data_IF_312011464231
#
_entry.id   IF_312011464231
#
_cell.length_a   1.000
_cell.length_b   1.000
_cell.length_c   1.000
_cell.angle_alpha   90.00
_cell.angle_beta   90.00
_cell.angle_gamma   90.00
#
_symmetry.space_group_name_H-M   'P 1'
#
loop_
_entity.id
_entity.type
_entity.pdbx_description
1 polymer ?
#
# COMPACT_ATOMS: atom_id res chain seq x y z
N UNK A 1 -20.30 -16.51 8.98
CA UNK A 1 -19.58 -16.70 7.99
C UNK A 1 -19.90 -16.24 6.42
N UNK A 2 -21.35 -15.89 6.26
CA UNK A 2 -22.22 -15.66 5.66
C UNK A 2 -22.41 -14.37 4.34
N UNK A 3 -21.50 -13.53 4.65
CA UNK A 3 -21.29 -12.25 4.64
C UNK A 3 -20.11 -11.58 3.16
N UNK A 4 -18.69 -12.36 3.81
CA UNK A 4 -17.99 -12.67 3.11
C UNK A 4 -17.73 -13.21 1.17
N UNK A 5 -18.84 -14.04 1.18
CA UNK A 5 -19.06 -14.18 0.16
C UNK A 5 -19.65 -13.59 -1.28
N UNK A 6 -20.77 -12.62 -0.99
CA UNK A 6 -21.47 -11.85 -1.97
C UNK A 6 -20.69 -10.51 -1.83
N UNK A 7 -19.52 -10.34 -1.41
CA UNK A 7 -18.41 -8.87 -2.27
C UNK A 7 -17.81 -9.75 -3.11
N UNK A 8 -17.53 -11.26 -3.15
CA UNK A 8 -16.54 -11.51 -3.91
C UNK A 8 -17.07 -11.50 -5.45
N UNK A 9 -18.55 -12.06 -5.39
CA UNK A 9 -19.12 -12.35 -7.16
C UNK A 9 -19.43 -10.97 -7.49
N UNK A 10 -19.66 -10.08 -7.02
CA UNK A 10 -20.29 -9.02 -7.81
C UNK A 10 -18.58 -8.11 -8.12
N UNK A 11 -17.95 -8.09 -7.59
CA UNK A 11 -16.54 -7.81 -8.16
C UNK A 11 -16.09 -8.71 -9.69
N UNK A 12 -16.11 -9.57 -9.57
CA UNK A 12 -15.75 -10.32 -11.02
C UNK A 12 -16.84 -9.93 -11.59
N UNK A 13 -18.32 -9.86 -11.66
CA UNK A 13 -19.10 -9.31 -12.80
C UNK A 13 -18.93 -8.47 -13.47
N UNK A 14 -18.22 -7.22 -12.24
CA UNK A 14 -17.93 -5.84 -13.10
C UNK A 14 -16.57 -5.53 -13.77
N UNK A 15 -15.71 -6.55 -13.45
CA UNK A 15 -14.85 -6.14 -14.02
C UNK A 15 -14.89 -6.95 -15.45
N UNK A 16 -15.65 -8.10 -15.59
CA UNK A 16 -15.41 -8.17 -17.15
C UNK A 16 -16.50 -7.27 -18.03
N UNK A 17 -16.82 -6.22 -17.73
CA UNK A 17 -18.06 -5.43 -17.99
C UNK A 17 -17.04 -4.15 -18.65
N UNK A 18 -15.63 -4.11 -18.04
CA UNK A 18 -14.53 -3.03 -18.59
C UNK A 18 -13.81 -3.36 -19.93
N UNK A 19 -13.90 -2.34 -20.70
CA UNK A 19 -12.59 -2.77 -21.70
C UNK A 19 -11.03 -3.03 -21.30
N UNK A 20 -10.99 -4.19 -22.22
CA UNK A 20 -9.78 -4.70 -21.57
C UNK A 20 -8.63 -4.10 -21.40
N UNK A 21 -8.29 -2.59 -21.66
CA UNK A 21 -7.29 -1.44 -21.24
C UNK A 21 -7.77 -1.57 -19.76
N UNK A 22 -8.49 -1.01 -19.22
CA UNK A 22 -8.84 -0.53 -18.26
C UNK A 22 -8.86 -1.55 -17.24
N UNK A 23 -9.26 -2.80 -17.62
CA UNK A 23 -9.26 -4.07 -16.46
C UNK A 23 -7.47 -4.25 -16.32
N UNK A 24 -6.67 -4.40 -17.25
CA UNK A 24 -5.04 -4.46 -17.20
C UNK A 24 -4.48 -3.09 -16.11
N UNK A 25 -4.42 -1.41 -16.34
CA UNK A 25 -4.13 -1.16 -15.56
C UNK A 25 -4.70 -1.00 -14.31
N UNK A 26 -5.85 -1.36 -13.84
CA UNK A 26 -6.44 -1.54 -12.77
C UNK A 26 -5.97 -3.05 -11.88
N UNK A 27 -5.50 -3.78 -12.49
CA UNK A 27 -4.98 -5.09 -11.59
C UNK A 27 -3.42 -4.93 -11.62
N UNK A 28 -2.61 -4.09 -12.51
CA UNK A 28 -1.45 -3.21 -12.32
C UNK A 28 -1.57 -2.52 -10.91
N UNK A 29 -2.15 -1.94 -10.99
CA UNK A 29 -2.44 -0.33 -9.89
C UNK A 29 -2.68 -1.23 -8.64
N UNK A 30 -3.37 -1.99 -8.69
CA UNK A 30 -4.34 -2.97 -7.66
C UNK A 30 -3.13 -3.94 -7.03
N UNK A 31 -1.80 -4.46 -7.58
CA UNK A 31 -0.90 -5.15 -7.22
C UNK A 31 -0.11 -4.29 -7.09
N UNK A 32 0.20 -3.17 -7.48
CA UNK A 32 1.46 -2.00 -7.06
C UNK A 32 0.94 -1.38 -5.21
N UNK A 33 -0.69 -1.10 -5.10
CA UNK A 33 -0.73 -0.62 -4.15
C UNK A 33 -0.98 -2.27 -2.74
N UNK A 34 -1.18 -2.98 -3.51
CA UNK A 34 -1.04 -3.92 -2.36
C UNK A 34 0.55 -3.77 -1.66
N UNK A 35 1.33 -3.84 -3.04
CA UNK A 35 3.15 -3.97 -2.87
C UNK A 35 3.86 -2.74 -1.79
N UNK A 36 3.05 -1.78 -1.76
CA UNK A 36 3.38 -0.27 -1.34
C UNK A 36 2.80 -0.26 0.43
N UNK A 37 1.26 -0.72 0.41
CA UNK A 37 0.70 -1.29 1.65
C UNK A 37 1.91 -1.62 2.42
N UNK A 38 1.96 -2.94 1.84
CA UNK A 38 3.01 -4.08 2.59
C UNK A 38 3.99 -3.88 3.12
N UNK A 39 4.75 -3.18 2.14
CA UNK A 39 6.03 -2.05 2.33
C UNK A 39 6.14 -1.42 3.30
N UNK A 40 5.15 -0.62 3.12
CA UNK A 40 4.74 0.77 4.61
C UNK A 40 4.86 0.55 5.78
N UNK A 41 3.78 -0.41 5.57
CA UNK A 41 3.21 -1.29 6.75
C UNK A 41 4.57 -2.20 7.70
N UNK A 42 5.44 -2.82 6.84
CA UNK A 42 6.55 -3.71 7.26
C UNK A 42 7.71 -2.69 7.60
N UNK A 43 7.78 -1.64 7.10
CA UNK A 43 8.56 -0.43 7.60
C UNK A 43 8.11 0.16 9.13
N UNK A 44 6.94 0.52 9.05
CA UNK A 44 6.58 1.12 10.24
C UNK A 44 6.43 -0.21 11.26
N UNK A 45 5.97 -1.17 11.83
CA UNK A 45 6.61 -2.05 12.33
C UNK A 45 7.96 -2.76 12.85
N UNK A 46 9.21 -2.50 12.05
CA UNK A 46 10.41 -2.55 12.04
C UNK A 46 10.67 -1.60 13.09
N UNK A 47 10.62 -0.13 12.45
CA UNK A 47 10.94 1.33 12.51
C UNK A 47 10.31 1.11 14.59
N UNK A 48 9.08 1.06 14.60
CA UNK A 48 8.26 1.04 15.85
C UNK A 48 9.37 -0.01 17.05
N UNK A 49 9.56 -1.47 16.72
CA UNK A 49 10.36 -2.44 17.35
C UNK A 49 11.47 -1.90 17.51
N UNK A 50 12.32 -1.46 16.28
CA UNK A 50 13.99 -0.79 17.27
C UNK A 50 13.82 0.43 17.66
N UNK A 51 12.93 1.34 17.84
CA UNK A 51 12.75 2.45 18.57
C UNK A 51 12.01 2.09 20.08
N UNK A 52 11.58 1.18 20.48
CA UNK A 52 10.40 0.44 21.79
C UNK A 52 12.45 -0.27 21.74
N UNK A 53 12.92 -1.06 21.15
CA UNK A 53 13.68 -1.80 21.97
C UNK A 53 15.41 -0.62 22.39
N UNK A 54 15.11 0.45 21.31
CA UNK A 54 16.14 1.40 21.94
C UNK A 54 15.83 2.19 23.49
N UNK A 55 14.30 2.58 23.03
CA UNK A 55 14.05 2.89 24.72
C UNK A 55 14.31 1.37 25.61
N UNK A 56 13.78 0.61 25.50
CA UNK A 56 14.04 -0.68 26.79
C UNK A 56 15.90 -0.84 26.79
N UNK A 57 16.53 -0.70 25.99
CA UNK A 57 17.98 -0.72 26.50
C UNK A 57 18.36 0.28 27.51
N UNK A 58 17.91 1.98 26.95
CA UNK A 58 17.57 3.04 27.63
C UNK A 58 17.64 2.29 28.72
N UNK A 59 16.60 2.68 29.25
CA UNK A 59 15.43 2.01 30.61
C UNK A 59 16.60 1.32 31.54
N UNK A 60 17.20 0.52 30.45
CA UNK A 60 17.84 -0.55 31.64
C UNK A 60 18.94 0.23 32.00
N UNK A 61 19.76 0.84 31.29
CA UNK A 61 21.17 1.08 31.38
C UNK A 61 21.04 2.19 32.80
N UNK A 62 19.90 3.19 32.71
CA UNK A 62 19.57 4.19 33.58
C UNK A 62 19.00 3.81 34.29
N UNK A 63 18.39 3.00 35.10
CA UNK A 63 17.23 2.61 36.21
C UNK A 63 18.20 2.61 37.61
N UNK A 64 19.26 1.76 37.46
CA UNK A 64 19.66 1.47 38.57
C UNK A 64 20.44 3.10 39.49
N UNK A 65 21.51 3.60 38.31
CA UNK A 65 21.96 4.98 38.98
C UNK A 65 20.47 6.24 39.28
N UNK A 66 19.73 6.43 38.35
CA UNK A 66 18.29 6.87 38.88
C UNK A 66 17.64 6.38 40.15
N UNK A 67 17.74 5.34 40.32
CA UNK A 67 16.77 4.85 41.39
C UNK A 67 17.79 5.36 42.58
N UNK A 68 19.07 5.12 42.71
CA UNK A 68 19.93 5.64 43.49
C UNK A 68 19.51 6.89 44.01
N UNK A 69 20.45 7.95 42.98
CA UNK A 69 20.18 9.32 42.76
C UNK A 69 18.40 9.76 43.71
N UNK A 70 17.22 9.39 43.01
CA UNK A 70 16.08 9.27 43.43
C UNK A 70 15.89 9.36 45.43
N UNK A 71 16.63 7.88 45.47
CA UNK A 71 16.84 7.90 46.94
C UNK A 71 17.52 8.88 47.92
N UNK A 72 18.64 8.99 47.25
CA UNK A 72 20.02 9.97 48.39
C UNK A 72 19.10 11.12 48.24
N UNK A 73 18.23 11.73 47.18
CA UNK A 73 17.96 13.45 47.08
C UNK A 73 16.56 12.95 48.38
N UNK A 74 15.81 12.04 48.44
CA UNK A 74 14.68 12.06 49.35
C UNK A 74 15.25 11.94 50.34
N UNK A 75 16.33 11.20 50.83
CA UNK A 75 16.98 11.25 52.18
C UNK A 75 17.36 12.34 52.45
N UNK A 76 17.65 13.23 51.68
CA UNK A 76 19.02 14.62 52.36
C UNK A 76 17.67 15.52 52.26
N UNK A 77 17.03 16.33 51.29
CA UNK A 77 16.47 17.45 51.05
C UNK A 77 14.49 17.07 50.52
N UNK A 78 13.92 16.25 50.90
CA UNK A 78 12.88 15.71 50.24
C UNK A 78 12.67 16.27 48.56
N UNK A 79 12.85 16.65 48.26
CA UNK A 79 12.59 17.10 46.71
C UNK A 79 13.48 16.19 45.77
N UNK A 80 12.74 16.33 44.73
CA UNK A 80 13.06 15.62 43.82
C UNK A 80 13.23 15.97 42.99
N UNK A 81 13.82 17.03 42.71
CA UNK A 81 14.23 18.17 41.20
C UNK A 81 15.37 18.02 40.75
N UNK A 82 16.41 16.82 41.24
CA UNK A 82 17.47 16.39 40.60
C UNK A 82 16.99 15.51 39.83
N UNK A 83 16.03 14.79 39.49
CA UNK A 83 16.17 13.99 38.04
C UNK A 83 15.67 14.10 36.87
N UNK A 84 16.58 13.40 35.61
CA UNK A 84 16.93 13.93 34.33
C UNK A 84 15.30 14.31 34.15
N UNK A 85 15.16 15.37 33.44
CA UNK A 85 14.06 15.41 32.72
C UNK A 85 13.64 14.50 31.38
N UNK A 86 12.72 14.48 31.57
CA UNK A 86 11.80 13.02 30.51
C UNK A 86 11.56 11.90 31.13
N UNK A 87 12.00 11.43 32.34
CA UNK A 87 11.59 9.80 33.19
C UNK A 87 10.52 10.27 34.63
N UNK A 88 9.92 9.53 34.26
CA UNK A 88 9.11 9.08 35.43
C UNK A 88 9.26 8.43 36.06
N UNK A 89 9.55 8.73 37.62
CA UNK A 89 9.88 7.91 38.30
C UNK A 89 8.99 7.58 39.39
N UNK A 90 8.47 6.29 40.24
CA UNK A 90 7.87 5.91 40.81
C UNK A 90 8.56 4.76 42.32
N UNK A 91 8.06 5.35 43.62
CA UNK A 91 8.71 4.61 44.83
C UNK A 91 7.19 3.86 45.00
N UNK A 92 7.80 2.66 45.48
CA UNK A 92 6.35 1.57 46.46
C UNK A 92 6.99 1.11 47.35
N UNK A 93 6.35 0.81 48.06
CA UNK A 93 6.18 0.52 49.31
C UNK A 93 6.01 -1.42 48.76
N UNK A 94 6.17 -2.38 50.10
CA UNK A 94 6.43 -3.90 49.93
C UNK A 94 5.28 -4.47 49.30
N UNK A 95 3.94 -3.94 49.35
CA UNK A 95 2.60 -4.06 49.15
C UNK A 95 2.53 -3.56 47.88
N UNK A 96 3.35 -2.75 47.36
CA UNK A 96 2.70 -2.34 45.97
C UNK A 96 2.50 -1.25 45.62
N UNK A 97 1.70 -0.32 47.12
CA UNK A 97 1.33 1.20 46.55
C UNK A 97 2.07 2.30 46.60
N UNK A 98 2.00 2.77 45.81
CA UNK A 98 2.81 4.41 45.17
C UNK A 98 3.45 5.36 46.30
N UNK A 99 4.27 5.82 46.75
CA UNK A 99 4.21 6.32 47.72
C UNK A 99 5.11 8.22 46.98
N UNK A 100 5.77 8.10 46.19
CA UNK A 100 5.68 8.82 45.62
C UNK A 100 6.21 8.90 43.97
N UNK A 101 5.61 9.48 43.04
CA UNK A 101 5.20 9.79 41.76
C UNK A 101 5.98 11.26 41.61
N UNK A 102 6.59 11.32 40.49
CA UNK A 102 7.38 11.95 39.92
C UNK A 102 6.83 12.48 37.90
N UNK A 103 6.25 13.13 37.44
CA UNK A 103 6.02 13.09 36.16
C UNK A 103 6.59 14.37 35.93
N UNK A 104 7.68 14.07 35.03
CA UNK A 104 8.46 15.44 35.00
C UNK A 104 7.80 16.60 33.90
N UNK A 105 6.91 16.13 33.14
CA UNK A 105 6.32 16.59 31.76
C UNK A 105 5.42 17.59 32.21
N UNK A 106 4.95 17.99 33.24
CA UNK A 106 4.14 18.88 33.67
C UNK A 106 2.58 18.61 33.29
N UNK A 107 2.14 17.62 32.48
CA UNK A 107 1.22 17.91 31.94
C UNK A 107 0.21 16.56 33.23
N UNK A 108 -1.10 16.97 32.64
CA UNK A 108 -2.09 15.85 33.46
C UNK A 108 -1.95 14.83 33.12
N UNK A 109 -1.25 13.82 32.30
CA UNK A 109 -1.08 12.69 31.90
C UNK A 109 -0.14 11.61 32.58
N UNK A 110 -0.74 11.12 33.94
CA UNK A 110 -0.25 10.18 35.19
C UNK A 110 -0.34 8.86 34.25
N UNK A 111 1.26 7.75 34.30
CA UNK A 111 0.78 6.92 34.48
C UNK A 111 0.39 6.22 35.30
N UNK A 112 -0.83 5.24 34.36
CA UNK A 112 -1.81 3.95 35.18
C UNK A 112 -0.92 2.94 35.94
N UNK A 113 0.23 3.30 36.56
CA UNK A 113 0.84 2.02 36.91
C UNK A 113 0.33 1.07 37.61
N UNK A 114 0.11 -0.16 37.88
CA UNK A 114 -0.44 -1.09 38.66
C UNK A 114 0.84 -1.04 40.14
N UNK A 115 -0.13 -1.91 40.83
CA UNK A 115 0.77 -2.07 41.95
C UNK A 115 1.70 -3.11 41.72
N UNK A 116 3.28 -2.52 42.03
CA UNK A 116 4.44 -2.80 41.95
C UNK A 116 4.93 -3.74 43.46
N UNK A 117 4.93 -5.31 43.29
CA UNK A 117 5.32 -5.88 44.33
C UNK A 117 6.78 -6.38 44.19
N UNK A 118 7.57 -6.94 45.73
CA UNK A 118 8.80 -7.45 45.95
C UNK A 118 8.97 -8.72 44.78
N UNK A 119 7.74 -9.31 44.53
CA UNK A 119 7.32 -10.57 43.96
C UNK A 119 7.33 -10.47 42.60
N UNK A 120 7.17 -9.30 42.59
CA UNK A 120 6.57 -9.32 40.93
C UNK A 120 7.48 -9.67 39.78
N UNK A 121 7.43 -10.18 38.52
CA UNK A 121 8.00 -10.82 37.89
C UNK A 121 8.72 -9.97 37.13
N UNK A 122 8.47 -8.46 36.98
CA UNK A 122 8.60 -7.40 36.31
C UNK A 122 10.15 -6.77 37.09
N UNK A 123 9.92 -7.13 38.34
CA UNK A 123 11.04 -6.67 39.25
C UNK A 123 11.93 -7.60 39.17
N UNK A 124 11.88 -9.04 39.19
CA UNK A 124 12.98 -10.07 39.08
C UNK A 124 13.80 -10.10 38.14
N UNK A 125 12.77 -9.71 36.48
CA UNK A 125 13.88 -9.83 35.48
C UNK A 125 14.12 -8.43 34.72
N UNK A 126 13.31 -7.53 35.10
CA UNK A 126 13.78 -6.41 35.06
C UNK A 126 13.51 -5.60 33.37
N UNK A 127 12.35 -6.82 32.83
CA UNK A 127 11.56 -6.93 31.64
C UNK A 127 10.71 -5.64 31.18
N UNK A 128 10.97 -4.61 30.27
CA UNK A 128 9.93 -3.55 30.35
C UNK A 128 8.94 -4.01 30.28
N UNK A 129 7.99 -2.84 30.31
CA UNK A 129 6.39 -3.25 30.20
C UNK A 129 5.73 -1.76 30.11
N UNK A 130 4.91 -2.07 28.79
CA UNK A 130 4.07 -0.70 28.88
C UNK A 130 2.46 -0.75 29.34
N UNK A 131 2.51 0.81 30.25
CA UNK A 131 1.20 0.97 30.75
C UNK A 131 0.34 2.07 29.59
N UNK A 132 -1.09 2.73 30.04
CA UNK A 132 -1.12 3.81 29.26
C UNK A 132 -1.58 4.91 30.70
N UNK A 133 -1.73 6.34 30.05
CA UNK A 133 -2.24 6.85 30.96
C UNK A 133 -3.61 7.14 31.25
N UNK A 134 -3.66 7.46 32.89
CA UNK A 134 -5.01 7.52 33.24
C UNK A 134 -5.68 8.64 32.66
N UNK A 135 -5.29 9.67 32.20
CA UNK A 135 -6.45 10.26 30.91
C UNK A 135 -5.54 10.55 29.47
N UNK A 136 -5.98 9.83 28.59
CA UNK A 136 -5.57 9.52 27.19
C UNK A 136 -4.89 8.72 26.55
N UNK A 137 -4.55 8.92 25.45
CA UNK A 137 -4.00 7.27 24.57
C UNK A 137 -2.92 7.63 24.93
N UNK A 138 -1.94 8.05 25.10
CA UNK A 138 -0.19 8.29 26.05
C UNK A 138 -0.06 6.77 26.17
N UNK A 139 0.97 6.07 25.95
CA UNK A 139 1.34 5.15 26.50
C UNK A 139 2.89 5.66 27.04
N UNK A 140 3.35 4.74 28.30
CA UNK A 140 4.15 4.65 28.39
C UNK A 140 5.50 3.29 28.59
N UNK A 141 6.62 3.24 28.81
CA UNK A 141 7.20 2.43 28.53
C UNK A 141 8.14 2.42 29.90
N UNK A 142 8.29 1.29 31.17
CA UNK A 142 8.56 1.33 32.18
C UNK A 142 9.27 0.41 32.33
N UNK A 143 10.19 0.07 33.20
CA UNK A 143 11.06 -0.48 34.05
C UNK A 143 10.89 -0.58 35.29
N UNK A 144 10.66 -1.84 35.86
CA UNK A 144 10.68 -2.00 37.54
C UNK A 144 12.04 -2.92 37.88
N UNK A 145 12.37 -2.32 39.63
CA UNK A 145 13.36 -2.79 39.91
C UNK A 145 12.87 -3.40 41.33
N UNK A 146 13.95 -3.37 42.53
CA UNK A 146 14.37 -3.41 43.78
C UNK A 146 15.05 -1.82 44.09
N UNK A 147 14.59 -1.39 45.47
CA UNK A 147 15.07 -0.77 46.06
C UNK A 147 16.23 -1.46 47.33
N UNK A 148 17.61 -1.29 47.39
CA UNK A 148 18.60 -2.21 48.09
C UNK A 148 18.59 -1.81 49.35
N UNK A 149 18.28 -0.28 49.64
CA UNK A 149 18.34 0.00 51.11
C UNK A 149 16.99 0.41 51.08
N UNK A 150 16.03 0.37 50.88
CA UNK A 150 14.46 0.05 51.78
C UNK A 150 13.52 -1.43 51.20
N UNK A 151 13.03 -1.37 51.91
CA UNK A 151 11.88 -2.52 51.29
C UNK A 151 11.17 -1.98 50.52
N UNK A 152 11.25 -1.65 49.62
CA UNK A 152 10.56 -1.45 48.09
C UNK A 152 10.86 -1.90 47.12
N UNK A 153 10.00 -1.40 45.74
CA UNK A 153 10.73 -1.86 44.53
C UNK A 153 9.70 0.22 43.99
N UNK A 154 10.84 0.41 42.76
CA UNK A 154 10.53 1.53 41.84
C UNK A 154 10.37 0.74 40.59
N UNK A 155 9.87 1.89 40.08
CA UNK A 155 9.47 2.41 38.31
C UNK A 155 10.22 3.25 37.76
N UNK A 156 11.12 3.39 36.89
CA UNK A 156 11.40 4.39 35.62
C UNK A 156 10.61 3.81 34.12
N UNK A 157 10.37 4.95 34.01
CA UNK A 157 9.89 4.90 32.12
C UNK A 157 10.05 6.08 31.91
N UNK A 158 9.47 6.55 30.40
CA UNK A 158 9.46 7.06 29.53
C UNK A 158 8.04 7.12 29.14
N UNK A 159 7.63 8.11 28.44
CA UNK A 159 6.36 8.53 27.72
C UNK A 159 7.04 8.20 25.80
N UNK A 160 5.83 7.25 25.48
CA UNK A 160 5.80 6.77 24.22
C UNK A 160 5.40 7.91 23.49
N UNK A 161 5.11 9.32 23.22
CA UNK A 161 4.70 10.04 22.68
C UNK A 161 5.88 10.01 21.61
N UNK A 162 6.99 10.24 21.59
CA UNK A 162 8.08 10.63 20.81
C UNK A 162 7.78 9.50 19.30
N UNK A 163 8.00 7.97 20.02
CA UNK A 163 7.82 6.78 19.03
C UNK A 163 6.25 6.46 18.52
N UNK A 164 4.58 7.21 19.03
CA UNK A 164 3.81 7.64 18.28
C UNK A 164 4.05 8.43 17.10
N UNK A 165 4.21 9.51 17.49
CA UNK A 165 4.14 10.56 16.61
C UNK A 165 5.34 10.53 15.61
N UNK A 166 6.20 9.85 15.88
CA UNK A 166 7.28 9.34 14.61
C UNK A 166 6.83 8.16 13.80
N UNK A 167 5.90 7.01 14.18
CA UNK A 167 4.94 6.25 13.69
C UNK A 167 4.54 6.89 12.53
N UNK A 168 3.46 7.77 13.10
CA UNK A 168 1.83 8.40 12.38
C UNK A 168 2.67 9.55 11.67
N UNK A 169 3.76 9.93 11.78
CA UNK A 169 4.46 10.57 10.54
C UNK A 169 5.22 9.82 9.36
N UNK A 170 5.42 9.13 9.93
CA UNK A 170 6.13 8.03 8.57
C UNK A 170 4.96 7.37 8.24
N UNK A 171 4.30 6.75 8.63
CA UNK A 171 2.89 6.40 7.64
C UNK A 171 1.93 7.41 6.91
N UNK A 172 1.79 8.42 7.08
CA UNK A 172 1.57 9.55 6.78
C UNK A 172 2.88 10.01 5.32
N UNK A 173 3.36 10.23 5.48
CA UNK A 173 4.48 10.84 4.49
C UNK A 173 5.03 9.53 3.55
N UNK A 174 4.68 8.29 4.08
CA UNK A 174 5.09 6.61 2.96
C UNK A 174 3.13 6.99 2.42
N UNK A 175 2.36 7.42 2.51
CA UNK A 175 1.00 7.29 2.56
C UNK A 175 1.08 8.50 1.22
N UNK A 176 1.28 9.27 1.81
CA UNK A 176 1.45 10.64 0.77
C UNK A 176 2.69 10.18 -0.63
N UNK A 177 3.87 9.75 -0.34
CA UNK A 177 4.51 8.87 -1.62
C UNK A 177 4.10 8.38 -2.42
N UNK A 178 3.11 7.30 -1.55
CA UNK A 178 2.48 5.90 -2.44
C UNK A 178 1.66 6.61 -3.17
N UNK A 179 0.67 7.46 -2.50
CA UNK A 179 -1.01 8.35 -3.89
C UNK A 179 0.15 8.85 -4.92
N UNK A 180 1.16 9.61 -4.45
CA UNK A 180 2.02 10.23 -5.92
C UNK A 180 1.96 9.45 -6.88
N UNK A 181 3.18 8.13 -6.35
CA UNK A 181 3.39 7.12 -7.59
C UNK A 181 2.07 6.22 -7.86
N UNK A 182 1.22 6.03 -7.17
CA UNK A 182 0.03 5.59 -7.82
C UNK A 182 -0.21 6.40 -9.17
N UNK A 183 -0.88 7.22 -8.59
CA UNK A 183 -1.12 8.99 -9.46
C UNK A 183 -0.58 8.77 -10.84
N UNK A 184 1.03 8.93 -10.60
CA UNK A 184 1.63 9.00 -11.79
C UNK A 184 2.04 7.99 -12.92
N UNK A 185 1.86 6.23 -12.09
CA UNK A 185 2.00 4.85 -12.48
C UNK A 185 0.19 5.04 -13.47
N UNK A 186 -1.12 5.32 -12.95
CA UNK A 186 -2.00 5.36 -13.35
C UNK A 186 -2.00 6.28 -14.48
N UNK A 187 -1.44 7.63 -14.69
CA UNK A 187 -1.45 8.22 -15.82
C UNK A 187 -0.41 7.86 -16.81
N UNK A 188 0.90 7.45 -16.82
CA UNK A 188 1.86 6.90 -17.29
C UNK A 188 0.86 5.58 -18.04
N UNK A 189 0.39 4.78 -17.33
CA UNK A 189 -0.17 3.79 -17.89
C UNK A 189 -1.46 3.66 -18.74
N UNK A 190 -1.80 4.68 -18.15
CA UNK A 190 -3.82 5.09 -18.99
C UNK A 190 -2.66 5.78 -20.26
N UNK A 191 -2.21 6.45 -20.31
CA UNK A 191 -1.23 7.29 -21.69
C UNK A 191 -0.79 5.78 -22.43
N UNK A 192 -0.16 5.00 -21.94
CA UNK A 192 0.78 3.67 -22.79
C UNK A 192 -0.31 2.83 -23.79
N UNK A 193 -1.24 2.62 -22.38
CA UNK A 193 -2.73 1.79 -22.64
C UNK A 193 -2.95 2.01 -24.27
N UNK A 194 -3.24 3.59 -23.70
CA UNK A 194 -4.75 4.05 -24.77
C UNK A 194 -4.00 4.35 -26.52
N UNK A 195 -2.60 4.07 -25.79
CA UNK A 195 -1.31 4.68 -27.50
C UNK A 195 -1.35 3.20 -28.05
N UNK A 196 -0.98 2.54 -27.22
CA UNK A 196 -0.38 0.88 -27.51
C UNK A 196 -2.08 0.41 -28.07
N UNK A 197 -3.28 0.77 -27.57
CA UNK A 197 -4.45 0.15 -28.51
C UNK A 197 -5.27 0.55 -29.61
N UNK A 198 -4.45 2.08 -30.15
CA UNK A 198 -4.78 2.69 -31.03
C UNK A 198 -4.89 2.19 -32.52
N UNK A 199 -3.47 1.42 -32.81
CA UNK A 199 -3.86 0.58 -34.19
C UNK A 199 -5.00 -0.50 -34.28
N UNK A 200 -5.08 -1.25 -32.99
CA UNK A 200 -5.89 -1.56 -33.27
C UNK A 200 -7.21 -1.63 -33.45
N UNK A 201 -7.88 -0.53 -32.81
CA UNK A 201 -9.20 0.57 -33.61
C UNK A 201 -9.38 0.74 -34.92
N UNK A 202 -8.29 1.25 -35.11
CA UNK A 202 -7.74 1.50 -36.76
C UNK A 202 -7.86 0.14 -37.79
N UNK A 203 -7.67 -0.82 -37.18
CA UNK A 203 -8.39 -1.98 -37.87
C UNK A 203 -9.71 -2.32 -37.72
N UNK A 204 -10.03 -2.70 -36.84
CA UNK A 204 -11.60 -2.86 -36.54
C UNK A 204 -12.25 -1.62 -37.48
N UNK A 205 -11.99 -0.52 -37.31
CA UNK A 205 -12.49 0.77 -38.54
C UNK A 205 -12.79 0.27 -39.92
N UNK A 206 -11.36 0.08 -40.10
CA UNK A 206 -11.07 -0.42 -41.66
C UNK A 206 -11.89 -1.68 -41.92
N UNK A 207 -12.26 -2.79 -41.27
CA UNK A 207 -13.00 -3.91 -41.39
C UNK A 207 -13.97 -3.43 -41.55
N UNK A 208 -14.66 -2.90 -40.51
CA UNK A 208 -16.44 -2.60 -40.55
C UNK A 208 -16.71 -1.41 -41.87
N UNK A 209 -15.24 -0.98 -42.61
CA UNK A 209 -15.82 -0.07 -43.63
C UNK A 209 -15.61 -1.32 -45.26
N UNK A 210 -14.77 -2.03 -44.84
CA UNK A 210 -14.58 -3.22 -46.14
C UNK A 210 -15.92 -4.25 -46.05
N UNK A 211 -16.32 -4.42 -44.41
CA UNK A 211 -17.80 -5.42 -44.88
C UNK A 211 -18.66 -4.04 -45.51
N UNK A 212 -18.71 -2.92 -45.32
CA UNK A 212 -19.67 -2.18 -45.88
C UNK A 212 -19.44 -2.60 -47.81
N UNK A 213 -18.89 -2.79 -48.40
CA UNK A 213 -18.25 -3.16 -49.64
C UNK A 213 -16.99 -2.31 -50.22
N UNK A 214 -16.56 -1.60 -49.77
CA UNK A 214 -15.32 -0.24 -50.00
C UNK A 214 -13.86 -1.54 -49.77
N UNK A 215 -13.48 -2.38 -51.00
CA UNK A 215 -12.97 -2.88 -51.06
C UNK A 215 -11.31 -2.76 -50.97
N UNK A 216 -11.20 -1.41 -51.63
CA UNK A 216 -10.43 -0.47 -52.04
C UNK A 216 -9.37 -0.18 -50.11
N UNK A 217 -9.97 0.29 -49.33
CA UNK A 217 -9.07 0.56 -48.02
C UNK A 217 -8.11 -0.40 -47.78
N UNK A 218 -6.97 -0.17 -46.62
CA UNK A 218 -6.15 -0.81 -46.45
C UNK A 218 -5.84 -0.38 -45.51
N UNK A 219 -5.47 -1.44 -44.15
CA UNK A 219 -5.15 -1.24 -43.28
C UNK A 219 -4.03 -0.42 -42.66
N UNK A 220 -3.89 0.62 -42.08
CA UNK A 220 -2.57 1.19 -41.62
C UNK A 220 -1.50 0.44 -40.80
N UNK A 221 -0.22 0.42 -41.41
CA UNK A 221 0.72 -0.95 -41.15
C UNK A 221 1.45 0.40 -40.26
N UNK A 222 1.93 0.35 -38.48
CA UNK A 222 2.93 0.95 -37.85
C UNK A 222 4.04 0.95 -38.15
N UNK A 223 4.51 2.03 -38.19
CA UNK A 223 6.03 1.46 -38.49
C UNK A 223 7.17 0.48 -37.47
N UNK A 224 6.25 0.55 -36.17
CA UNK A 224 6.91 -0.79 -35.07
C UNK A 224 6.69 -1.92 -35.36
N UNK A 225 8.17 -2.62 -35.48
CA UNK A 225 8.18 -4.19 -35.66
C UNK A 225 7.56 -4.63 -34.77
N UNK A 226 6.04 -4.81 -34.69
CA UNK A 226 4.99 -5.60 -33.72
C UNK A 226 4.16 -6.63 -34.55
N UNK A 227 3.41 -7.16 -33.09
CA UNK A 227 2.59 -8.58 -33.93
C UNK A 227 1.53 -7.58 -34.24
N UNK A 228 1.04 -6.33 -34.28
CA UNK A 228 0.14 -5.34 -34.53
C UNK A 228 0.58 -5.16 -36.27
N UNK A 229 1.33 -4.94 -36.30
CA UNK A 229 2.40 -4.60 -37.73
C UNK A 229 2.34 -5.73 -38.64
N UNK A 230 2.50 -6.94 -38.53
CA UNK A 230 2.59 -7.86 -38.71
C UNK A 230 1.05 -8.41 -38.89
N UNK A 231 0.02 -8.48 -38.18
CA UNK A 231 -1.67 -8.70 -38.81
C UNK A 231 -2.27 -7.50 -39.46
N UNK A 232 -0.86 -6.30 -39.47
CA UNK A 232 -1.88 -5.22 -40.89
C UNK A 232 -1.48 -5.86 -41.91
N UNK A 233 -0.78 -6.15 -42.40
CA UNK A 233 0.76 -6.76 -43.14
C UNK A 233 -0.23 -8.04 -43.89
N UNK A 234 -0.62 -9.30 -42.93
CA UNK A 234 -1.25 -10.20 -43.28
C UNK A 234 -2.92 -9.84 -44.16
N UNK A 235 -3.24 -8.75 -43.05
CA UNK A 235 -5.01 -8.70 -43.21
C UNK A 235 -4.88 -7.77 -44.98
N UNK A 236 -3.69 -7.10 -45.02
CA UNK A 236 -3.66 -6.19 -46.24
C UNK A 236 -3.82 -7.45 -47.86
N UNK A 237 -2.29 -7.95 -47.44
CA UNK A 237 -2.22 -8.99 -48.78
C UNK A 237 -3.56 -9.92 -48.29
N UNK A 238 -4.13 -10.72 -47.63
CA UNK A 238 -5.69 -10.99 -47.58
C UNK A 238 -6.76 -10.35 -48.57
N UNK A 239 -6.77 -8.92 -48.36
CA UNK A 239 -7.58 -7.95 -48.90
C UNK A 239 -7.60 -7.99 -50.36
N UNK A 240 -5.93 -7.78 -50.65
CA UNK A 240 -5.42 -7.57 -52.12
C UNK A 240 -5.57 -9.17 -52.79
N UNK A 241 -5.87 -10.30 -52.56
CA UNK A 241 -6.27 -11.41 -52.74
C UNK A 241 -7.96 -11.36 -53.19
N UNK A 242 -9.01 -11.09 -52.40
CA UNK A 242 -10.07 -11.01 -52.29
C UNK A 242 -10.85 -9.84 -53.61
N UNK A 243 -9.60 -8.70 -53.83
CA UNK A 243 -10.18 -7.62 -54.84
C UNK A 243 -9.88 -8.33 -56.23
N UNK A 244 -8.82 -8.90 -56.23
CA UNK A 244 -8.53 -9.58 -57.40
C UNK A 244 -9.39 -10.92 -57.70
N UNK A 245 -9.82 -11.34 -56.79
CA UNK A 245 -10.91 -12.59 -56.98
C UNK A 245 -12.16 -12.01 -57.41
N UNK A 246 -12.35 -10.63 -57.50
CA UNK A 246 -13.63 -9.76 -57.24
C UNK A 246 -13.39 -9.26 -58.86
N UNK A 247 -12.39 -8.53 -59.31
CA UNK A 247 -12.53 -8.46 -60.67
C UNK A 247 -12.29 -9.47 -61.63
N UNK A 248 -11.70 -10.76 -61.14
CA UNK A 248 -11.81 -11.88 -62.24
C UNK A 248 -13.54 -12.30 -62.24
N UNK A 249 -13.86 -12.39 -61.58
CA UNK A 249 -15.22 -12.38 -61.31
C UNK A 249 -16.25 -11.56 -62.12
N UNK A 250 -15.80 -10.12 -62.20
CA UNK A 250 -16.50 -8.87 -62.73
C UNK A 250 -15.93 -9.18 -64.16
N UNK A 251 -14.89 -9.36 -64.77
CA UNK A 251 -14.66 -9.39 -65.92
C UNK A 251 -14.92 -10.93 -66.78
N UNK A 252 -15.72 -11.70 -65.87
CA UNK A 252 -16.28 -13.18 -66.00
C UNK A 252 -17.97 -12.92 -66.36
N UNK A 253 -18.60 -12.08 -65.80
CA UNK A 253 -19.54 -11.90 -65.83
C UNK A 253 -19.72 -10.73 -67.10
N UNK A 254 -18.93 -10.39 -67.60
CA UNK A 254 -18.64 -9.03 -68.75
C UNK A 254 -18.91 -9.76 -69.65
N UNK A 255 -17.80 -10.65 -69.80
CA UNK A 255 -17.54 -11.72 -70.64
C UNK A 255 -18.98 -12.46 -71.34
N UNK A 256 -19.51 -12.91 -70.36
CA UNK A 256 -20.76 -14.02 -70.16
C UNK A 256 -22.20 -12.68 -70.83
N UNK A 257 -22.55 -12.06 -70.18
CA UNK A 257 -22.88 -10.75 -71.14
C UNK A 257 -22.95 -10.61 -72.25
N UNK A 258 -21.83 -10.75 -72.60
CA UNK A 258 -21.18 -10.48 -74.35
C UNK A 258 -22.01 -10.99 -75.07
N UNK A 259 -21.36 -13.17 -74.47
CA UNK A 259 -21.79 -14.17 -75.27
C UNK A 259 -23.21 -14.06 -75.44
N UNK A 260 -24.10 -14.03 -73.94
CA UNK A 260 -25.47 -14.05 -74.25
C UNK A 260 -26.18 -12.85 -75.15
N UNK A 261 -25.45 -12.05 -75.16
CA UNK A 261 -26.06 -10.69 -76.25
C UNK A 261 -25.53 -10.81 -77.77
N UNK A 262 -24.89 -11.86 -77.87
CA UNK A 262 -23.91 -12.35 -79.36
C UNK A 262 -25.08 -13.67 -79.80
N UNK A 263 -25.10 -13.92 -79.16
CA UNK A 263 -26.15 -15.63 -79.42
C UNK A 263 -27.26 -15.64 -79.90
N UNK A 264 -27.62 -14.34 -79.01
CA UNK A 264 -29.19 -13.94 -79.02
C UNK A 264 -29.62 -12.99 -80.11
N UNK A 265 -29.15 -12.34 -80.66
CA UNK A 265 -28.74 -11.24 -82.31
C UNK A 265 -28.43 -12.61 -83.30
N UNK A 266 -27.37 -13.71 -83.37
CA UNK A 266 -27.52 -14.22 -84.10
C UNK A 266 -28.63 -15.44 -84.15
N UNK A 267 -29.08 -15.60 -83.29
CA UNK A 267 -30.80 -16.06 -83.23
C UNK A 267 -31.96 -15.63 -83.96
N UNK A 268 -31.67 -14.43 -83.33
CA UNK A 268 -32.44 -13.21 -84.56
C UNK A 268 -32.48 -13.66 -86.03
N UNK A 269 -31.41 -13.73 -86.28
CA UNK A 269 -31.44 -13.35 -87.65
C UNK A 269 -31.81 -14.83 -88.78
#
# INVERSE_FOLDING_TARGET
MTVVARGRQSLHTRLHALPLRIRLVAILLGLLTIALLLLSLTTAYLTQRDLLSGIDAELRSVAAPVAQAALDDLGNNGDTSTLPTGYAFALMLPDGTPVHVVNPTGEDLHPALPPITLTDERVRTGEPFTVRSTDGDLQWRFVAGRVDKAAGTFALGLPLRSVQSTVVRLLFTSGLISAAVLALCALIGWYAVTRAFRPLRQIEDTAAQIAKGDLTRRVPVSPADDEIASLGESLNVMLAHIEDSFEVREASRERMRQFVSDASHELRT
#
